data_IF_665040965514
#
_entry.id   IF_665040965514
#
_cell.length_a   1.000
_cell.length_b   1.000
_cell.length_c   1.000
_cell.angle_alpha   90.00
_cell.angle_beta   90.00
_cell.angle_gamma   90.00
#
_symmetry.space_group_name_H-M   'P 1'
#
loop_
_entity.id
_entity.type
_entity.pdbx_description
1 polymer ?
#
# COMPACT_ATOMS: atom_id res chain seq x y z
N UNK A 1 11.49 35.24 -11.45
CA UNK A 1 11.28 33.86 -12.30
C UNK A 1 10.18 33.26 -13.11
N UNK A 2 10.47 32.84 -14.20
CA UNK A 2 9.20 32.88 -15.07
C UNK A 2 8.04 31.72 -15.02
N UNK A 3 7.20 32.56 -15.34
CA UNK A 3 5.68 31.81 -14.85
C UNK A 3 5.09 30.30 -15.27
N UNK A 4 6.42 29.54 -16.07
CA UNK A 4 6.08 28.63 -16.49
C UNK A 4 7.22 27.51 -15.19
N UNK A 5 8.21 28.05 -14.50
CA UNK A 5 9.41 27.52 -13.59
C UNK A 5 8.33 27.33 -12.30
N UNK A 6 7.25 28.26 -12.13
CA UNK A 6 6.84 28.42 -10.74
C UNK A 6 5.72 27.27 -11.09
N UNK A 7 4.87 27.44 -12.07
CA UNK A 7 4.08 26.41 -12.09
C UNK A 7 4.45 24.96 -12.08
N UNK A 8 5.81 24.65 -12.79
CA UNK A 8 6.50 23.63 -12.90
C UNK A 8 6.96 23.19 -11.18
N UNK A 9 7.60 23.83 -10.28
CA UNK A 9 7.59 23.74 -8.82
C UNK A 9 6.34 23.88 -7.80
N UNK A 10 5.50 24.53 -8.53
CA UNK A 10 3.97 23.74 -7.67
C UNK A 10 3.32 22.81 -7.78
N UNK A 11 3.63 21.86 -8.98
CA UNK A 11 3.28 20.69 -9.28
C UNK A 11 4.10 19.66 -8.71
N UNK A 12 5.38 19.71 -8.54
CA UNK A 12 6.52 19.14 -7.70
C UNK A 12 6.09 18.97 -6.57
N UNK A 13 5.94 19.40 -5.58
CA UNK A 13 5.53 20.58 -4.36
C UNK A 13 4.14 19.55 -3.72
N UNK A 14 3.17 19.52 -5.04
CA UNK A 14 2.24 19.08 -4.72
C UNK A 14 2.43 17.23 -4.84
N UNK A 15 3.44 16.98 -6.15
CA UNK A 15 3.57 15.34 -5.86
C UNK A 15 4.09 14.91 -4.93
N UNK A 16 5.31 15.83 -4.42
CA UNK A 16 5.49 15.21 -2.59
C UNK A 16 4.92 15.24 -1.94
N UNK A 17 3.81 16.38 -1.71
CA UNK A 17 2.58 16.08 -0.56
C UNK A 17 1.61 14.98 -0.83
N UNK A 18 1.32 14.55 -2.01
CA UNK A 18 0.54 13.50 -2.33
C UNK A 18 1.63 12.14 -1.95
N UNK A 19 2.11 11.95 -2.86
CA UNK A 19 3.06 10.44 -2.28
C UNK A 19 3.31 10.63 -0.91
N UNK A 20 3.81 11.55 -0.28
CA UNK A 20 4.04 11.37 1.49
C UNK A 20 2.64 10.98 2.33
N UNK A 21 1.60 11.86 1.63
CA UNK A 21 0.54 11.23 2.83
C UNK A 21 -0.37 10.27 2.03
N UNK A 22 -0.12 9.49 0.78
CA UNK A 22 -0.13 7.85 0.14
C UNK A 22 0.42 7.37 1.11
N UNK A 23 1.77 7.48 1.15
CA UNK A 23 2.82 6.82 1.86
C UNK A 23 2.17 6.10 3.54
N UNK A 24 1.68 7.45 3.88
CA UNK A 24 1.33 6.51 5.09
C UNK A 24 -0.45 5.99 5.33
N UNK A 25 -1.04 6.00 4.18
CA UNK A 25 -1.77 4.91 4.10
C UNK A 25 -1.50 3.17 3.99
N UNK A 26 0.03 3.19 3.94
CA UNK A 26 0.40 1.53 4.22
C UNK A 26 0.20 0.98 5.46
N UNK A 27 0.28 1.82 6.54
CA UNK A 27 0.24 1.56 7.43
C UNK A 27 -1.21 1.45 7.92
N UNK A 28 -1.87 2.09 7.37
CA UNK A 28 -3.53 1.77 7.78
C UNK A 28 -4.04 0.96 7.05
N UNK A 29 -3.65 0.32 6.11
CA UNK A 29 -4.00 -0.36 5.36
C UNK A 29 -3.41 -1.63 5.89
N UNK A 30 -2.21 -1.88 6.19
CA UNK A 30 -1.21 -3.24 6.49
C UNK A 30 -1.52 -3.59 7.82
N UNK A 31 -0.52 -2.38 8.69
CA UNK A 31 0.38 -2.23 9.44
C UNK A 31 -0.41 -2.23 11.22
N UNK A 32 -1.84 -1.92 10.93
CA UNK A 32 -2.62 -0.81 12.31
C UNK A 32 -3.10 -2.03 12.73
N UNK A 33 -2.92 -3.02 13.50
CA UNK A 33 -4.02 -3.71 14.87
C UNK A 33 -3.55 -2.75 16.33
N UNK A 34 -4.35 -1.54 16.41
CA UNK A 34 -4.58 -1.25 17.51
C UNK A 34 -5.19 -1.91 18.54
N UNK A 35 -4.55 -1.92 19.73
CA UNK A 35 -4.45 -2.93 20.58
C UNK A 35 -5.71 -2.30 21.14
N UNK A 36 -6.57 -3.02 21.87
CA UNK A 36 -7.94 -3.11 22.54
C UNK A 36 -8.41 -3.00 23.59
N UNK A 37 -8.67 -1.70 24.34
CA UNK A 37 -8.53 -1.29 25.72
C UNK A 37 -10.08 -1.68 25.96
N UNK A 38 -10.04 -1.57 27.31
CA UNK A 38 -11.85 -1.43 28.20
C UNK A 38 -11.83 -3.24 28.25
N UNK A 39 -11.17 -4.08 28.27
CA UNK A 39 -11.77 -5.57 27.81
C UNK A 39 -11.57 -6.31 29.59
N UNK A 40 -12.44 -6.45 30.08
CA UNK A 40 -12.01 -7.40 31.87
C UNK A 40 -11.35 -8.94 31.23
N UNK A 41 -9.92 -9.18 32.02
CA UNK A 41 -9.72 -10.32 31.94
C UNK A 41 -10.27 -11.26 32.06
N UNK A 42 -10.47 -12.76 31.49
CA UNK A 42 -11.11 -13.88 32.22
C UNK A 42 -10.44 -14.81 33.05
N UNK A 43 -10.93 -14.85 34.15
CA UNK A 43 -10.55 -15.87 34.29
C UNK A 43 -10.33 -17.11 34.39
N UNK A 44 -9.52 -18.11 34.78
CA UNK A 44 -9.58 -19.79 34.53
C UNK A 44 -10.48 -19.81 35.87
N UNK A 45 -11.53 -21.23 35.50
CA UNK A 45 -11.77 -21.95 36.77
C UNK A 45 -10.98 -22.77 37.04
N UNK A 46 -9.92 -22.44 37.21
CA UNK A 46 -8.32 -23.41 37.36
C UNK A 46 -7.62 -23.13 38.58
N UNK A 47 -6.91 -23.66 39.50
CA UNK A 47 -6.08 -23.73 40.40
C UNK A 47 -4.91 -23.42 39.43
N UNK A 48 -3.66 -22.35 39.73
CA UNK A 48 -2.44 -23.01 39.41
C UNK A 48 -1.95 -23.84 39.18
N UNK A 49 -1.62 -24.54 37.95
CA UNK A 49 -0.93 -25.61 37.54
C UNK A 49 0.56 -25.46 37.98
N UNK A 50 1.30 -24.42 38.26
CA UNK A 50 2.90 -24.53 38.70
C UNK A 50 2.45 -23.35 40.13
N UNK A 51 3.22 -23.64 41.00
CA UNK A 51 3.86 -22.87 42.02
C UNK A 51 5.14 -21.59 41.54
N UNK A 52 6.08 -22.21 40.61
CA UNK A 52 6.99 -21.67 39.97
C UNK A 52 7.13 -21.56 38.25
N UNK A 53 7.71 -20.74 37.54
CA UNK A 53 7.28 -20.69 36.06
C UNK A 53 8.90 -20.15 36.02
N UNK A 54 9.71 -21.00 35.29
CA UNK A 54 11.05 -20.08 34.70
C UNK A 54 10.85 -20.52 33.49
N UNK A 55 10.92 -19.26 32.77
CA UNK A 55 11.33 -19.54 30.92
C UNK A 55 12.19 -18.62 30.58
N UNK A 56 13.06 -19.40 30.18
CA UNK A 56 14.52 -18.86 29.88
C UNK A 56 14.05 -18.75 27.87
N UNK A 57 14.60 -17.32 27.60
CA UNK A 57 13.96 -16.68 26.06
C UNK A 57 15.39 -16.51 25.36
N UNK A 58 15.39 -17.02 24.76
CA UNK A 58 16.65 -16.69 23.51
C UNK A 58 16.28 -15.82 22.28
N UNK A 59 16.75 -14.95 21.94
CA UNK A 59 16.33 -14.27 20.51
C UNK A 59 17.07 -14.53 19.48
N UNK A 60 16.34 -15.63 18.47
CA UNK A 60 17.22 -16.17 17.62
C UNK A 60 16.19 -15.26 16.48
N UNK A 61 16.94 -14.64 15.42
CA UNK A 61 15.97 -14.20 14.16
C UNK A 61 15.46 -14.68 13.37
N UNK A 62 14.97 -15.83 13.95
CA UNK A 62 14.30 -17.19 12.40
C UNK A 62 12.92 -17.59 12.96
N UNK A 63 12.47 -16.84 12.25
CA UNK A 63 10.66 -16.66 12.33
C UNK A 63 10.60 -18.40 11.41
N UNK A 64 10.04 -19.52 12.52
CA UNK A 64 9.78 -20.73 11.91
C UNK A 64 8.05 -20.65 12.21
N UNK A 65 7.59 -20.66 10.70
CA UNK A 65 5.82 -20.77 11.00
C UNK A 65 5.64 -22.06 10.17
N UNK A 66 5.15 -23.55 10.75
CA UNK A 66 4.82 -24.21 9.94
C UNK A 66 4.06 -25.67 10.99
N UNK A 67 4.42 -25.32 12.11
CA UNK A 67 3.78 -26.17 13.09
C UNK A 67 4.04 -27.76 13.20
N UNK A 68 5.26 -27.61 12.57
CA UNK A 68 6.19 -29.26 12.34
C UNK A 68 7.50 -28.97 13.64
N UNK A 69 6.58 -30.11 14.24
CA UNK A 69 8.08 -30.50 15.22
C UNK A 69 9.02 -30.93 14.40
N UNK A 70 10.39 -30.04 13.97
CA UNK A 70 11.28 -30.85 13.76
C UNK A 70 12.09 -31.75 14.96
N UNK A 71 12.97 -32.29 14.28
CA UNK A 71 14.23 -33.21 15.65
C UNK A 71 14.99 -32.29 16.23
N UNK A 72 14.59 -32.43 17.14
CA UNK A 72 15.90 -32.18 18.63
C UNK A 72 16.76 -31.79 17.66
N UNK A 73 17.59 -30.67 17.79
CA UNK A 73 19.35 -30.78 17.11
C UNK A 73 19.62 -31.46 18.24
N UNK A 74 21.10 -32.06 17.37
CA UNK A 74 21.71 -33.09 18.12
C UNK A 74 22.67 -32.32 19.07
N UNK A 75 23.23 -30.81 18.68
CA UNK A 75 24.29 -29.65 19.03
C UNK A 75 23.46 -29.37 20.41
N UNK A 76 22.29 -29.62 20.79
CA UNK A 76 21.18 -29.59 22.49
C UNK A 76 21.96 -30.36 23.42
N UNK A 77 22.40 -31.36 23.03
CA UNK A 77 22.74 -32.56 23.75
C UNK A 77 21.58 -33.40 24.55
N UNK A 78 20.24 -33.02 23.99
CA UNK A 78 19.08 -33.24 24.85
C UNK A 78 18.85 -34.39 24.26
N UNK A 79 19.40 -35.73 23.64
CA UNK A 79 19.18 -36.68 22.81
C UNK A 79 17.42 -37.36 23.67
N UNK A 80 16.72 -38.10 22.95
CA UNK A 80 15.72 -38.31 23.61
C UNK A 80 14.54 -37.68 24.19
N UNK A 81 14.73 -36.51 24.50
CA UNK A 81 13.73 -35.38 24.69
C UNK A 81 13.18 -34.92 23.12
N UNK A 82 11.95 -35.09 22.97
CA UNK A 82 11.10 -34.74 21.64
C UNK A 82 10.86 -33.16 21.57
N UNK A 83 11.27 -32.27 21.13
CA UNK A 83 10.92 -31.16 20.87
C UNK A 83 9.83 -30.44 20.61
N UNK A 84 8.81 -29.94 21.07
CA UNK A 84 8.02 -29.07 21.04
C UNK A 84 8.16 -27.68 20.23
N UNK A 85 7.61 -27.69 19.23
CA UNK A 85 7.40 -26.32 19.09
C UNK A 85 6.10 -25.57 19.43
N UNK A 86 6.19 -23.74 19.50
CA UNK A 86 4.98 -23.67 20.01
C UNK A 86 5.57 -21.99 19.34
N UNK A 87 4.21 -21.69 18.49
CA UNK A 87 4.50 -20.04 18.35
C UNK A 87 4.22 -18.97 18.99
N UNK A 88 5.38 -18.16 18.42
CA UNK A 88 5.15 -16.87 19.57
C UNK A 88 4.37 -16.41 20.55
N UNK A 89 2.85 -16.21 19.55
CA UNK A 89 1.89 -15.63 19.94
C UNK A 89 0.95 -17.01 21.39
N UNK A 90 1.77 -18.01 21.26
CA UNK A 90 1.38 -19.03 22.47
C UNK A 90 1.40 -19.06 23.18
N UNK A 91 2.78 -18.29 23.36
CA UNK A 91 4.09 -18.27 24.61
C UNK A 91 2.98 -17.46 25.77
N UNK A 92 2.16 -17.12 25.41
CA UNK A 92 1.51 -16.07 26.56
C UNK A 92 0.45 -16.41 27.39
N UNK A 93 -0.56 -17.30 26.41
CA UNK A 93 -1.83 -17.86 27.43
C UNK A 93 -0.89 -19.28 27.93
N UNK A 94 -0.12 -19.77 27.47
CA UNK A 94 0.83 -21.23 28.34
C UNK A 94 1.42 -20.42 29.53
N UNK A 95 1.78 -19.51 29.55
CA UNK A 95 2.29 -18.87 31.02
C UNK A 95 1.59 -18.47 31.67
N UNK A 96 0.23 -17.94 31.43
CA UNK A 96 -0.83 -17.70 32.22
C UNK A 96 -1.49 -18.59 32.85
N UNK A 97 -1.95 -19.48 31.64
CA UNK A 97 -2.56 -20.73 32.66
C UNK A 97 -1.67 -21.52 33.38
N UNK A 98 -0.52 -21.59 33.20
CA UNK A 98 0.83 -22.27 34.38
C UNK A 98 0.65 -21.63 35.99
N UNK A 99 0.51 -20.51 35.31
CA UNK A 99 0.34 -20.02 36.83
C UNK A 99 -0.91 -19.25 37.33
N UNK A 100 -1.93 -19.78 36.65
CA UNK A 100 -3.53 -19.61 36.70
C UNK A 100 -4.16 -18.25 37.19
N UNK A 101 -3.33 -17.38 36.09
CA UNK A 101 -3.60 -16.05 35.56
C UNK A 101 -4.71 -15.89 34.21
N UNK A 102 -5.42 -15.16 34.08
CA UNK A 102 -6.02 -14.97 32.97
C UNK A 102 -5.51 -14.61 31.80
N UNK A 103 -5.62 -14.98 30.50
CA UNK A 103 -4.93 -14.74 29.62
C UNK A 103 -4.73 -13.52 29.43
N UNK A 104 -3.84 -12.74 28.86
CA UNK A 104 -3.18 -11.38 27.97
C UNK A 104 -4.29 -10.65 27.30
N UNK A 105 -5.17 -9.41 27.61
CA UNK A 105 -6.10 -9.30 26.99
C UNK A 105 -6.28 -8.72 25.65
N UNK A 106 -4.96 -8.97 25.20
CA UNK A 106 -4.48 -8.57 23.63
C UNK A 106 -3.77 -9.88 23.12
N UNK A 107 -3.82 -10.91 24.02
CA UNK A 107 -3.26 -12.13 23.13
C UNK A 107 -4.07 -12.74 22.53
N UNK A 108 -3.60 -13.35 21.30
CA UNK A 108 -4.18 -13.64 20.08
C UNK A 108 -3.78 -15.26 19.92
N UNK A 109 -3.11 -15.37 20.66
CA UNK A 109 -2.03 -16.87 20.62
C UNK A 109 -3.73 -18.11 21.54
N UNK A 110 -3.31 -19.34 20.81
CA UNK A 110 -3.80 -20.72 21.07
C UNK A 110 -3.22 -20.81 22.30
N UNK A 111 -3.77 -21.90 23.61
CA UNK A 111 -3.03 -22.46 24.41
C UNK A 111 -2.81 -23.78 23.75
N UNK A 112 -1.09 -24.10 24.28
CA UNK A 112 -0.78 -25.18 23.62
C UNK A 112 -0.50 -26.52 24.68
N UNK A 113 -1.82 -26.74 24.17
CA UNK A 113 -2.45 -27.98 25.35
C UNK A 113 -1.28 -29.01 25.80
N UNK A 114 -0.85 -29.01 24.88
CA UNK A 114 0.70 -30.48 25.19
C UNK A 114 1.65 -29.98 25.81
N UNK A 115 1.83 -28.87 26.75
CA UNK A 115 2.83 -28.41 27.42
C UNK A 115 2.40 -28.63 28.77
N UNK A 116 0.70 -28.95 28.82
CA UNK A 116 0.27 -28.98 30.03
C UNK A 116 -0.41 -30.00 30.54
N UNK A 117 0.40 -30.08 31.64
CA UNK A 117 -0.01 -31.77 32.56
C UNK A 117 -1.43 -31.12 33.63
N UNK A 118 -2.33 -31.27 32.77
CA UNK A 118 -3.76 -31.12 33.48
C UNK A 118 -4.94 -32.27 32.93
N UNK A 119 -5.99 -32.45 34.06
CA UNK A 119 -6.67 -33.58 34.16
C UNK A 119 -7.87 -33.29 33.03
N UNK A 120 -8.97 -33.46 32.46
CA UNK A 120 -9.77 -33.89 31.22
C UNK A 120 -10.68 -32.20 31.65
N UNK A 121 -11.02 -32.10 32.89
CA UNK A 121 -11.75 -30.95 33.60
C UNK A 121 -11.22 -29.86 33.16
N UNK A 122 -10.17 -29.67 34.50
CA UNK A 122 -8.77 -28.20 34.00
C UNK A 122 -8.36 -28.21 32.37
N UNK A 123 -8.56 -28.93 31.83
CA UNK A 123 -7.96 -28.89 30.07
C UNK A 123 -8.85 -27.77 29.79
N UNK A 124 -10.15 -28.34 29.16
CA UNK A 124 -11.62 -27.53 28.93
C UNK A 124 -11.88 -26.19 29.49
N UNK A 125 -11.61 -25.87 31.05
CA UNK A 125 -11.54 -24.67 31.59
C UNK A 125 -10.64 -23.96 30.99
N UNK A 126 -9.15 -24.73 31.06
CA UNK A 126 -8.05 -23.73 30.59
C UNK A 126 -8.31 -22.85 28.99
N UNK A 127 -9.14 -24.13 28.27
CA UNK A 127 -9.14 -23.76 26.46
C UNK A 127 -9.85 -23.04 26.16
N UNK A 128 -11.51 -23.31 27.28
CA UNK A 128 -12.60 -22.07 27.46
C UNK A 128 -12.08 -20.85 28.03
N UNK A 129 -11.26 -20.35 28.65
CA UNK A 129 -10.60 -19.13 29.26
C UNK A 129 -9.81 -18.47 28.20
N UNK A 130 -9.25 -19.16 27.51
CA UNK A 130 -8.31 -18.59 26.55
C UNK A 130 -9.28 -18.13 25.39
N UNK A 131 -10.16 -19.09 25.08
CA UNK A 131 -10.99 -19.24 24.16
C UNK A 131 -12.32 -17.82 24.15
N UNK A 132 -12.55 -17.69 25.22
CA UNK A 132 -13.44 -16.03 25.78
C UNK A 132 -12.83 -15.10 26.03
N UNK A 133 -11.45 -14.89 26.04
CA UNK A 133 -10.42 -14.18 26.40
C UNK A 133 -10.90 -14.24 24.70
N UNK A 134 -10.28 -14.04 23.67
CA UNK A 134 -10.37 -13.84 21.84
C UNK A 134 -11.22 -13.91 22.04
N UNK A 135 -12.78 -14.25 22.11
CA UNK A 135 -13.79 -13.73 22.14
C UNK A 135 -14.04 -12.54 22.32
N UNK A 136 -14.08 -11.93 23.06
CA UNK A 136 -13.78 -10.29 23.91
C UNK A 136 -13.32 -9.41 23.33
N UNK A 137 -12.23 -9.74 22.52
CA UNK A 137 -11.06 -9.47 21.48
C UNK A 137 -12.07 -8.91 20.59
N UNK A 138 -13.08 -9.92 19.89
CA UNK A 138 -13.46 -10.06 19.15
C UNK A 138 -14.99 -8.85 19.09
N UNK A 139 -15.67 -9.07 20.31
CA UNK A 139 -17.35 -8.49 20.97
C UNK A 139 -16.48 -7.08 21.17
N UNK A 140 -15.34 -6.47 21.61
CA UNK A 140 -14.84 -5.13 22.00
C UNK A 140 -14.81 -4.75 20.38
N UNK A 141 -14.07 -4.88 19.44
CA UNK A 141 -13.76 -4.48 18.47
C UNK A 141 -15.20 -4.21 17.30
N UNK A 142 -16.11 -5.39 17.35
CA UNK A 142 -17.29 -5.53 16.62
C UNK A 142 -18.15 -4.38 17.46
N UNK A 143 -18.17 -3.77 18.57
CA UNK A 143 -18.66 -3.13 19.53
C UNK A 143 -18.38 -1.46 19.40
N UNK A 144 -17.22 -1.34 19.32
CA UNK A 144 -16.54 0.03 19.02
C UNK A 144 -16.97 0.17 17.07
N UNK A 145 -16.92 -0.44 16.56
CA UNK A 145 -16.83 -0.29 15.04
C UNK A 145 -18.29 0.09 14.91
N UNK A 146 -19.36 -1.08 15.64
CA UNK A 146 -20.95 -0.52 15.88
C UNK A 146 -20.92 1.18 16.39
N UNK A 147 -20.36 1.55 17.11
CA UNK A 147 -20.54 3.08 17.85
C UNK A 147 -20.22 3.75 16.88
N UNK A 148 -19.69 3.59 15.68
CA UNK A 148 -18.77 4.58 15.29
C UNK A 148 -19.22 4.36 13.61
N UNK A 149 -19.77 3.50 13.16
CA UNK A 149 -20.18 3.11 11.91
C UNK A 149 -21.49 3.63 11.59
N UNK A 150 -21.46 4.28 10.13
CA UNK A 150 -22.82 4.97 9.93
C UNK A 150 -23.38 3.78 9.47
N UNK A 151 -23.21 2.65 8.60
CA UNK A 151 -23.42 1.56 8.38
C UNK A 151 -22.62 0.51 8.90
N UNK A 152 -22.94 -0.52 10.06
CA UNK A 152 -22.41 -1.67 10.35
C UNK A 152 -22.54 -2.94 9.59
N UNK A 153 -22.03 -3.36 9.39
CA UNK A 153 -22.23 -5.03 8.83
C UNK A 153 -21.61 -5.99 10.01
N UNK A 154 -22.48 -6.46 10.61
CA UNK A 154 -21.99 -7.59 11.60
C UNK A 154 -21.04 -8.91 10.84
N UNK A 155 -20.40 -9.64 11.96
CA UNK A 155 -19.76 -10.77 11.40
C UNK A 155 -20.72 -12.06 12.13
N UNK A 156 -21.33 -12.19 10.87
CA UNK A 156 -22.83 -13.27 10.88
C UNK A 156 -21.90 -14.27 11.59
N UNK A 157 -20.85 -15.40 11.56
CA UNK A 157 -20.81 -16.45 12.38
C UNK A 157 -20.94 -16.55 13.66
N UNK A 158 -20.77 -15.41 14.34
CA UNK A 158 -20.52 -14.81 15.62
C UNK A 158 -21.71 -14.30 16.20
N UNK A 159 -22.54 -14.38 15.75
CA UNK A 159 -23.72 -13.24 15.50
C UNK A 159 -24.90 -13.52 16.57
N UNK A 160 -24.68 -15.22 17.01
CA UNK A 160 -25.72 -15.89 18.09
C UNK A 160 -24.38 -16.42 18.85
N UNK A 161 -23.14 -16.02 19.25
CA UNK A 161 -22.00 -16.62 20.15
C UNK A 161 -22.71 -16.86 21.69
N UNK A 162 -23.79 -16.68 21.96
CA UNK A 162 -24.02 -16.94 23.31
C UNK A 162 -24.75 -18.24 23.66
N UNK A 163 -25.52 -19.04 21.91
CA UNK A 163 -25.91 -20.56 21.60
C UNK A 163 -24.59 -21.06 21.95
N UNK A 164 -23.62 -20.87 21.58
CA UNK A 164 -22.40 -21.99 21.22
C UNK A 164 -21.55 -21.66 22.56
N UNK A 165 -21.70 -20.58 23.63
CA UNK A 165 -21.10 -21.00 24.45
C UNK A 165 -22.16 -21.39 25.94
N UNK A 166 -23.23 -21.50 25.71
CA UNK A 166 -24.55 -22.23 26.34
C UNK A 166 -24.37 -23.97 25.51
N UNK A 167 -23.89 -24.34 24.95
CA UNK A 167 -23.53 -25.27 24.07
C UNK A 167 -22.43 -25.78 25.06
N UNK A 168 -21.80 -25.51 24.62
CA UNK A 168 -20.02 -25.50 25.60
C UNK A 168 -19.89 -25.95 26.80
N UNK A 169 -21.17 -25.02 27.83
CA UNK A 169 -20.97 -25.30 29.21
C UNK A 169 -22.22 -25.96 29.42
N UNK A 170 -23.33 -26.79 28.59
CA UNK A 170 -23.84 -27.74 28.23
C UNK A 170 -22.87 -29.20 28.59
N UNK A 171 -21.98 -29.21 27.36
CA UNK A 171 -21.15 -30.01 27.19
C UNK A 171 -20.36 -30.40 28.66
N UNK A 172 -19.85 -29.29 29.19
CA UNK A 172 -19.31 -29.57 30.57
C UNK A 172 -19.98 -29.71 31.65
N UNK A 173 -21.28 -29.67 31.74
CA UNK A 173 -22.07 -30.39 32.42
C UNK A 173 -22.35 -31.40 31.93
N UNK A 174 -22.60 -32.21 31.18
CA UNK A 174 -22.62 -33.42 30.87
C UNK A 174 -21.26 -34.55 31.28
N UNK A 175 -20.12 -33.63 31.45
CA UNK A 175 -18.93 -34.23 31.70
C UNK A 175 -18.15 -34.74 30.23
N UNK A 176 -18.89 -33.85 29.04
CA UNK A 176 -18.55 -34.24 27.78
C UNK A 176 -17.41 -33.41 27.56
N UNK A 177 -16.25 -33.69 27.97
CA UNK A 177 -15.04 -32.92 28.27
C UNK A 177 -14.28 -32.76 26.51
N UNK A 178 -14.32 -33.76 25.41
CA UNK A 178 -14.26 -33.94 24.28
C UNK A 178 -14.72 -32.85 23.60
N UNK A 179 -15.98 -32.96 23.57
CA UNK A 179 -17.17 -32.17 22.64
C UNK A 179 -16.58 -30.77 23.18
N UNK A 180 -16.85 -30.26 24.48
CA UNK A 180 -16.51 -28.89 25.46
C UNK A 180 -14.82 -28.36 24.52
N UNK A 181 -14.19 -28.99 24.87
CA UNK A 181 -12.73 -28.71 24.23
C UNK A 181 -12.83 -28.18 22.64
N UNK A 182 -13.13 -29.15 21.65
CA UNK A 182 -13.20 -28.97 20.27
C UNK A 182 -14.22 -28.07 20.00
N UNK A 183 -15.50 -27.66 20.63
CA UNK A 183 -16.50 -26.55 20.26
C UNK A 183 -15.56 -25.11 20.83
N UNK A 184 -15.17 -25.30 22.23
CA UNK A 184 -14.18 -23.96 22.60
C UNK A 184 -12.88 -23.79 21.30
N UNK A 185 -12.19 -24.44 20.95
CA UNK A 185 -11.15 -24.35 19.54
C UNK A 185 -12.33 -23.92 18.59
N UNK A 186 -13.25 -24.33 17.81
CA UNK A 186 -13.87 -24.18 16.81
C UNK A 186 -14.35 -22.35 17.47
N UNK A 187 -14.89 -21.81 18.48
CA UNK A 187 -15.29 -20.24 19.28
C UNK A 187 -14.03 -19.77 19.22
N UNK A 188 -12.85 -20.43 19.33
CA UNK A 188 -11.87 -19.11 19.26
C UNK A 188 -11.19 -19.44 17.86
N UNK A 189 -11.94 -19.68 17.10
CA UNK A 189 -11.08 -19.87 15.11
C UNK A 189 -11.92 -18.59 14.66
N UNK A 190 -13.67 -19.28 15.25
CA UNK A 190 -14.46 -17.88 14.45
C UNK A 190 -13.97 -16.76 15.29
N UNK A 191 -13.54 -16.44 16.40
CA UNK A 191 -13.51 -15.05 16.69
C UNK A 191 -12.06 -14.63 16.54
N UNK A 192 -10.71 -15.33 16.07
CA UNK A 192 -10.07 -14.94 15.39
C UNK A 192 -10.31 -14.47 13.97
N UNK A 193 -11.07 -14.98 12.82
CA UNK A 193 -11.09 -15.29 11.78
C UNK A 193 -12.42 -13.53 11.84
N UNK A 194 -13.67 -13.31 12.89
CA UNK A 194 -13.97 -11.88 13.17
C UNK A 194 -13.62 -11.09 13.56
N UNK A 195 -12.24 -11.16 14.46
CA UNK A 195 -11.50 -10.02 14.94
C UNK A 195 -10.68 -9.52 13.20
N UNK A 196 -10.43 -10.79 12.58
CA UNK A 196 -9.29 -10.18 11.32
C UNK A 196 -10.60 -9.51 10.31
N UNK A 197 -11.44 -9.80 9.92
CA UNK A 197 -12.82 -9.02 9.80
C UNK A 197 -12.94 -7.82 9.98
N UNK A 198 -12.86 -7.25 11.26
CA UNK A 198 -13.04 -5.98 11.73
C UNK A 198 -11.25 -5.39 11.52
N UNK A 199 -10.12 -5.56 11.15
CA UNK A 199 -9.00 -5.42 10.98
C UNK A 199 -8.90 -5.05 9.59
N UNK A 200 -9.77 -5.97 8.79
CA UNK A 200 -9.89 -5.50 7.09
C UNK A 200 -11.34 -4.85 6.93
N UNK A 201 -11.61 -4.04 7.76
CA UNK A 201 -12.81 -3.87 7.58
C UNK A 201 -12.99 -2.50 6.52
N UNK A 202 -12.32 -1.61 6.83
CA UNK A 202 -11.81 -0.32 5.98
C UNK A 202 -11.23 -0.53 4.82
N UNK A 203 -10.55 -1.63 4.62
CA UNK A 203 -9.50 -1.96 3.78
C UNK A 203 -9.82 -1.72 2.44
N UNK A 204 -11.34 -2.35 2.05
CA UNK A 204 -11.63 -1.73 0.42
C UNK A 204 -11.99 -0.42 0.34
N UNK A 205 -12.62 0.69 1.22
CA UNK A 205 -12.64 1.72 1.01
C UNK A 205 -11.55 2.58 0.70
N UNK A 206 -10.36 2.32 1.63
CA UNK A 206 -9.02 3.26 1.93
C UNK A 206 -8.33 2.49 0.46
N UNK A 207 -8.22 1.56 0.01
CA UNK A 207 -7.69 0.80 -1.36
C UNK A 207 -8.35 1.36 -2.65
N UNK A 208 -9.72 1.79 -2.32
CA UNK A 208 -10.28 2.56 -3.80
C UNK A 208 -9.94 3.88 -3.24
N UNK A 209 -10.12 4.62 -2.80
CA UNK A 209 -9.51 6.06 -2.49
C UNK A 209 -8.38 5.93 -2.91
N UNK A 210 -7.13 5.62 -2.39
CA UNK A 210 -5.91 5.59 -2.57
C UNK A 210 -5.59 5.20 -4.18
N UNK A 211 -6.44 4.17 -4.54
CA UNK A 211 -6.25 4.09 -6.28
C UNK A 211 -6.82 5.35 -6.69
N UNK A 212 -7.81 5.58 -6.37
CA UNK A 212 -8.25 6.33 -7.50
C UNK A 212 -7.54 7.96 -7.06
N UNK A 213 -6.66 7.71 -6.10
CA UNK A 213 -5.87 8.90 -5.56
C UNK A 213 -4.65 8.98 -6.81
N UNK A 214 -3.98 8.12 -7.18
CA UNK A 214 -2.77 7.48 -7.66
C UNK A 214 -3.32 8.04 -9.00
N UNK A 215 -4.51 7.28 -9.34
CA UNK A 215 -4.61 7.77 -10.88
C UNK A 215 -5.46 8.82 -11.00
N UNK A 216 -5.51 9.74 -10.31
CA UNK A 216 -6.47 11.36 -10.52
C UNK A 216 -5.10 11.91 -10.75
N UNK A 217 -3.75 11.64 -9.93
CA UNK A 217 -2.60 11.93 -10.12
C UNK A 217 -2.22 11.48 -11.65
N UNK A 218 -2.15 10.79 -12.05
CA UNK A 218 -1.60 10.01 -13.36
C UNK A 218 -2.30 11.56 -14.53
N UNK A 219 -3.30 11.41 -14.25
CA UNK A 219 -4.31 11.84 -15.13
C UNK A 219 -3.77 13.66 -15.45
N UNK A 220 -3.89 13.65 -14.10
CA UNK A 220 -3.48 14.92 -13.54
C UNK A 220 -2.50 15.52 -14.61
N UNK A 221 -1.30 14.45 -14.60
CA UNK A 221 0.45 14.90 -14.80
C UNK A 221 -0.13 15.10 -16.66
N UNK A 222 -1.15 13.91 -17.10
CA UNK A 222 -0.97 13.91 -18.66
C UNK A 222 -1.52 15.28 -19.06
N UNK A 223 -2.59 15.54 -18.48
CA UNK A 223 -3.09 17.18 -18.56
C UNK A 223 -1.91 17.91 -18.77
N UNK A 224 -0.79 18.07 -18.04
CA UNK A 224 0.23 19.11 -17.44
C UNK A 224 1.11 19.25 -18.93
N UNK A 225 1.56 17.82 -18.99
CA UNK A 225 2.19 17.57 -19.85
C UNK A 225 1.66 17.76 -21.13
N UNK A 226 0.41 17.61 -22.14
CA UNK A 226 0.05 18.09 -22.92
C UNK A 226 -0.31 19.39 -23.40
N UNK A 227 -0.82 19.74 -22.13
CA UNK A 227 -0.97 21.28 -22.20
C UNK A 227 0.37 21.97 -22.24
N UNK A 228 1.48 21.87 -21.80
CA UNK A 228 2.88 22.34 -21.35
C UNK A 228 3.56 22.49 -22.74
N UNK A 229 4.20 20.96 -23.13
CA UNK A 229 4.82 20.40 -23.79
C UNK A 229 4.81 20.04 -25.42
N UNK A 230 3.34 20.24 -25.97
CA UNK A 230 2.05 19.99 -26.65
C UNK A 230 1.52 20.99 -27.83
N UNK A 231 1.48 21.12 -29.44
CA UNK A 231 0.84 22.12 -29.66
C UNK A 231 -0.19 21.88 -29.95
N UNK A 232 -1.06 20.92 -28.88
CA UNK A 232 -2.51 20.00 -29.04
C UNK A 232 -3.30 21.47 -28.87
N UNK A 233 -3.17 22.43 -27.44
CA UNK A 233 -4.08 23.38 -27.06
C UNK A 233 -4.10 24.22 -28.01
N UNK A 234 -3.11 25.07 -28.56
CA UNK A 234 -3.72 25.64 -29.66
C UNK A 234 -4.65 25.59 -30.96
N UNK A 235 -4.83 24.32 -31.20
CA UNK A 235 -5.05 23.92 -32.03
C UNK A 235 -6.68 24.22 -31.33
N UNK A 236 -7.09 23.10 -29.96
CA UNK A 236 -8.65 23.55 -29.42
C UNK A 236 -8.76 25.03 -29.45
N UNK A 237 -8.10 25.81 -29.06
CA UNK A 237 -7.92 27.56 -28.88
C UNK A 237 -9.23 28.12 -30.08
N UNK A 238 -7.79 27.59 -31.28
CA UNK A 238 -8.32 28.04 -32.30
C UNK A 238 -9.76 28.08 -32.78
N UNK A 239 -10.73 26.58 -32.13
CA UNK A 239 -11.87 25.98 -32.71
C UNK A 239 -13.17 26.68 -31.58
N UNK A 240 -12.95 27.20 -30.35
CA UNK A 240 -14.36 27.30 -29.38
C UNK A 240 -13.95 28.75 -28.99
N UNK A 241 -14.18 29.81 -28.75
CA UNK A 241 -13.49 31.51 -27.77
C UNK A 241 -14.40 31.45 -26.96
N UNK A 242 -15.70 30.49 -26.43
CA UNK A 242 -16.63 31.14 -25.79
C UNK A 242 -16.79 29.71 -25.09
N UNK A 243 -16.76 29.51 -23.89
CA UNK A 243 -17.61 28.51 -22.94
C UNK A 243 -17.24 29.19 -21.40
N UNK A 244 -17.06 30.52 -21.43
CA UNK A 244 -16.84 31.08 -20.20
C UNK A 244 -17.54 30.95 -19.00
N UNK A 245 -17.87 30.23 -18.74
CA UNK A 245 -19.20 29.39 -17.36
C UNK A 245 -18.78 27.74 -17.74
N UNK A 246 -18.24 28.54 -15.72
CA UNK A 246 -18.14 27.08 -15.17
C UNK A 246 -16.29 26.49 -14.31
N UNK A 247 -15.44 26.81 -14.70
CA UNK A 247 -14.25 26.64 -13.39
C UNK A 247 -14.61 26.97 -12.12
N UNK A 248 -14.99 27.91 -11.84
CA UNK A 248 -15.51 28.52 -10.39
C UNK A 248 -16.48 27.76 -9.88
N UNK A 249 -17.51 27.70 -10.70
CA UNK A 249 -18.65 26.18 -9.93
C UNK A 249 -17.71 25.05 -9.66
N UNK A 250 -17.01 24.66 -10.36
CA UNK A 250 -16.36 23.38 -10.44
C UNK A 250 -15.88 23.52 -9.39
N UNK A 251 -14.83 24.19 -9.04
CA UNK A 251 -14.10 24.38 -7.55
C UNK A 251 -15.14 24.42 -6.59
N UNK A 252 -16.19 25.47 -6.62
CA UNK A 252 -17.15 25.41 -5.26
C UNK A 252 -17.60 23.94 -5.04
N UNK A 253 -18.16 23.11 -6.33
CA UNK A 253 -18.97 22.19 -6.17
C UNK A 253 -17.63 20.57 -5.61
N UNK A 254 -16.04 20.84 -6.06
CA UNK A 254 -15.47 20.45 -5.48
C UNK A 254 -14.88 20.66 -3.54
N UNK A 255 -15.21 21.97 -3.44
CA UNK A 255 -15.02 22.12 -2.15
C UNK A 255 -16.29 21.80 -1.34
N UNK A 256 -17.47 21.61 -1.53
CA UNK A 256 -19.00 21.39 -1.08
C UNK A 256 -18.62 20.15 -0.71
N UNK A 257 -18.05 18.93 -2.10
CA UNK A 257 -17.79 17.73 -2.04
C UNK A 257 -16.57 17.01 -0.74
N UNK A 258 -15.94 17.69 -1.22
CA UNK A 258 -14.70 17.97 0.22
C UNK A 258 -15.35 17.76 1.78
N UNK A 259 -15.77 18.99 1.91
CA UNK A 259 -16.57 19.27 2.87
C UNK A 259 -17.68 18.46 3.60
N UNK A 260 -18.63 17.70 2.20
CA UNK A 260 -19.39 16.18 3.07
C UNK A 260 -18.49 15.38 3.08
N UNK A 261 -17.50 14.68 2.65
CA UNK A 261 -17.37 13.57 2.76
C UNK A 261 -16.14 13.54 4.06
N UNK A 262 -15.40 14.94 4.27
CA UNK A 262 -15.11 15.65 5.95
C UNK A 262 -16.37 15.27 6.82
N UNK A 263 -17.23 15.60 6.38
CA UNK A 263 -18.31 15.65 7.50
C UNK A 263 -18.65 14.12 7.75
N UNK A 264 -19.25 13.25 6.42
CA UNK A 264 -19.47 11.85 6.92
C UNK A 264 -18.34 10.81 7.74
N UNK A 265 -17.02 11.31 7.48
CA UNK A 265 -16.25 10.46 7.68
C UNK A 265 -15.67 11.04 9.08
N UNK A 266 -15.94 12.37 10.06
CA UNK A 266 -16.17 13.15 11.04
C UNK A 266 -17.10 12.15 11.72
N UNK A 267 -18.42 12.39 11.38
CA UNK A 267 -19.74 11.53 11.93
C UNK A 267 -19.05 9.56 12.34
N UNK A 268 -18.19 9.58 11.34
CA UNK A 268 -18.24 8.20 11.54
C UNK A 268 -16.50 8.04 12.55
N UNK A 269 -16.24 8.95 13.32
CA UNK A 269 -14.42 9.16 13.96
C UNK A 269 -13.57 8.67 13.39
N UNK A 270 -13.49 8.72 12.27
CA UNK A 270 -12.42 8.55 11.39
C UNK A 270 -11.18 9.33 11.89
N UNK A 271 -10.08 8.27 11.65
CA UNK A 271 -8.79 8.69 12.19
C UNK A 271 -8.38 9.82 11.08
N UNK A 272 -8.06 11.53 11.45
CA UNK A 272 -7.47 12.18 11.02
C UNK A 272 -6.58 12.10 9.25
N UNK A 273 -5.81 10.97 8.91
CA UNK A 273 -5.49 10.63 7.97
C UNK A 273 -6.47 10.05 6.80
N UNK A 274 -7.27 9.65 7.31
CA UNK A 274 -8.32 9.51 5.88
C UNK A 274 -9.14 10.71 5.51
N UNK A 275 -9.25 11.64 6.47
CA UNK A 275 -9.35 12.85 6.06
C UNK A 275 -8.46 12.90 4.86
N UNK A 276 -7.33 13.26 5.06
CA UNK A 276 -6.02 13.86 4.20
C UNK A 276 -6.01 12.89 3.19
N UNK A 277 -6.44 12.07 3.17
CA UNK A 277 -6.49 10.67 1.89
C UNK A 277 -7.42 11.22 0.94
N UNK A 278 -8.96 11.54 1.54
CA UNK A 278 -10.14 11.81 0.61
C UNK A 278 -10.14 12.89 0.18
N UNK A 279 -9.60 14.14 1.52
CA UNK A 279 -9.14 15.19 0.82
C UNK A 279 -8.25 15.43 -0.79
N UNK A 280 -7.54 14.76 -0.53
CA UNK A 280 -6.39 14.74 -1.71
C UNK A 280 -6.71 14.37 -3.11
N UNK A 281 -7.91 12.85 -2.58
CA UNK A 281 -8.03 12.38 -3.80
C UNK A 281 -9.59 13.40 -4.70
N UNK A 282 -10.33 14.10 -3.89
CA UNK A 282 -11.19 14.85 -4.38
C UNK A 282 -10.38 15.85 -5.01
N UNK A 283 -9.41 16.62 -4.11
CA UNK A 283 -8.66 17.73 -4.95
C UNK A 283 -8.15 17.43 -6.27
N UNK A 284 -7.64 16.29 -6.67
CA UNK A 284 -7.20 16.13 -8.11
C UNK A 284 -8.26 15.53 -8.55
N UNK A 285 -9.17 14.98 -8.65
CA UNK A 285 -10.83 14.81 -9.51
C UNK A 285 -11.02 15.96 -9.30
N UNK A 286 -11.82 17.56 -8.76
CA UNK A 286 -11.70 18.19 -8.65
C UNK A 286 -11.47 19.18 -10.21
N UNK A 287 -9.84 19.06 -10.01
CA UNK A 287 -8.96 19.66 -11.37
C UNK A 287 -8.87 18.48 -12.33
N UNK A 288 -9.31 17.29 -12.57
CA UNK A 288 -9.86 17.02 -13.77
C UNK A 288 -11.21 17.07 -14.07
N UNK A 289 -12.17 17.35 -13.25
CA UNK A 289 -13.64 17.56 -13.89
C UNK A 289 -13.03 19.54 -14.36
N UNK A 290 -12.84 19.78 -14.02
CA UNK A 290 -12.49 21.24 -14.43
C UNK A 290 -12.06 21.22 -15.83
N UNK A 291 -11.38 20.37 -16.26
CA UNK A 291 -10.26 20.43 -17.27
C UNK A 291 -11.03 19.44 -17.96
N UNK A 292 -12.39 18.41 -17.89
CA UNK A 292 -13.33 17.44 -18.92
C UNK A 292 -12.91 18.06 -20.05
N UNK A 293 -13.34 19.15 -20.57
CA UNK A 293 -13.85 19.82 -21.74
C UNK A 293 -12.53 19.27 -22.99
N UNK A 294 -10.98 19.47 -22.08
CA UNK A 294 -9.85 19.16 -22.67
C UNK A 294 -9.19 17.76 -22.88
N UNK A 295 -9.69 16.78 -21.90
CA UNK A 295 -10.10 15.59 -21.66
C UNK A 295 -10.85 14.70 -22.72
N UNK A 296 -12.29 15.42 -22.89
CA UNK A 296 -12.88 14.90 -23.97
C UNK A 296 -12.44 15.10 -25.63
N UNK A 297 -11.96 16.47 -25.80
CA UNK A 297 -11.18 16.50 -27.04
C UNK A 297 -9.85 15.92 -27.42
N UNK A 298 -9.19 15.60 -25.62
CA UNK A 298 -8.17 14.64 -26.28
C UNK A 298 -8.24 13.61 -26.83
N UNK A 299 -9.33 12.72 -25.90
CA UNK A 299 -9.95 11.59 -26.56
C UNK A 299 -10.48 11.72 -27.74
N UNK A 300 -11.21 12.27 -28.16
CA UNK A 300 -11.76 12.39 -29.60
C UNK A 300 -10.66 12.88 -30.91
N UNK A 301 -9.78 13.15 -30.34
CA UNK A 301 -8.28 13.22 -31.73
C UNK A 301 -7.66 12.23 -30.92
N UNK A 302 -7.34 11.42 -29.98
CA UNK A 302 -6.94 10.24 -29.80
C UNK A 302 -7.97 9.12 -30.29
N UNK A 303 -8.97 8.90 -30.66
CA UNK A 303 -9.32 8.24 -31.63
C UNK A 303 -9.74 8.19 -32.82
N UNK A 304 -9.39 9.17 -33.51
CA UNK A 304 -8.93 9.38 -35.07
C UNK A 304 -8.02 9.05 -35.22
N UNK A 305 -7.11 8.64 -34.53
CA UNK A 305 -5.55 7.91 -34.96
C UNK A 305 -6.07 7.04 -36.19
N UNK A 306 -4.41 6.61 -36.89
CA UNK A 306 -4.70 5.71 -37.85
C UNK A 306 -4.70 4.28 -37.00
N UNK A 307 -5.10 3.08 -36.85
CA UNK A 307 -4.72 2.12 -36.14
C UNK A 307 -3.39 1.61 -36.02
N UNK A 308 -2.62 1.78 -37.22
CA UNK A 308 -1.28 1.49 -36.97
C UNK A 308 -0.26 2.50 -35.44
N UNK A 309 -0.94 3.69 -35.21
CA UNK A 309 -0.47 4.41 -33.90
C UNK A 309 -1.28 3.98 -32.80
N UNK A 310 -2.38 3.30 -32.96
CA UNK A 310 -2.75 2.42 -31.80
C UNK A 310 -2.63 1.03 -31.29
N UNK A 311 -1.90 0.78 -32.71
CA UNK A 311 -1.01 -0.74 -32.25
C UNK A 311 0.28 -0.11 -31.85
N UNK A 312 1.02 0.86 -31.93
CA UNK A 312 2.62 1.02 -31.22
C UNK A 312 2.03 1.78 -29.68
N UNK A 313 1.06 2.43 -30.01
CA UNK A 313 0.78 2.70 -28.40
C UNK A 313 0.56 1.34 -27.48
N UNK A 314 0.12 1.10 -27.94
CA UNK A 314 -0.47 -1.16 -26.94
C UNK A 314 0.76 -1.51 -26.88
N UNK A 315 1.81 -1.40 -27.78
CA UNK A 315 2.83 -2.35 -27.71
C UNK A 315 4.19 -1.30 -27.10
N UNK A 316 4.24 -0.56 -27.28
CA UNK A 316 4.76 0.67 -26.25
C UNK A 316 4.37 0.32 -24.44
N UNK A 317 2.98 0.54 -24.55
CA UNK A 317 2.33 0.32 -22.97
C UNK A 317 2.69 -1.28 -22.29
N UNK A 318 2.28 -2.32 -22.92
CA UNK A 318 2.68 -3.75 -23.00
C UNK A 318 4.01 -3.87 -22.76
N UNK A 319 4.91 -3.42 -23.56
CA UNK A 319 6.47 -3.49 -23.02
C UNK A 319 6.94 -2.75 -22.27
N UNK A 320 6.19 -1.80 -21.40
CA UNK A 320 6.63 -0.80 -20.16
C UNK A 320 6.13 -1.87 -19.05
N UNK A 321 4.73 -2.37 -19.12
CA UNK A 321 4.21 -3.00 -18.14
C UNK A 321 4.91 -4.64 -18.00
N UNK A 322 5.68 -5.47 -19.32
CA UNK A 322 6.36 -6.46 -19.14
C UNK A 322 7.75 -5.62 -18.41
N UNK A 323 8.73 -4.97 -18.62
CA UNK A 323 9.80 -4.33 -17.97
C UNK A 323 9.11 -4.17 -16.33
N UNK A 324 8.18 -3.61 -15.98
CA UNK A 324 7.72 -3.22 -14.95
C UNK A 324 7.66 -5.05 -13.62
N UNK A 325 6.81 -5.81 -14.76
CA UNK A 325 6.85 -7.24 -13.63
C UNK A 325 8.21 -7.88 -14.01
N UNK A 326 8.64 -7.77 -14.75
CA UNK A 326 9.98 -8.44 -15.23
C UNK A 326 10.92 -7.68 -14.13
N UNK A 327 11.50 -6.27 -13.47
CA UNK A 327 11.77 -5.85 -12.82
C UNK A 327 11.25 -6.60 -11.23
N UNK A 328 9.61 -6.48 -11.07
CA UNK A 328 9.61 -6.74 -9.37
C UNK A 328 9.70 -8.48 -9.44
N UNK A 329 9.62 -9.40 -10.80
CA UNK A 329 9.94 -10.98 -10.16
C UNK A 329 11.22 -11.24 -10.13
N UNK A 330 11.97 -10.52 -10.27
CA UNK A 330 13.52 -10.89 -9.95
C UNK A 330 14.00 -10.28 -8.57
N UNK A 331 13.22 -9.78 -7.89
CA UNK A 331 12.81 -9.43 -6.56
C UNK A 331 12.91 -10.79 -5.53
N UNK A 332 13.83 -11.15 -4.75
CA UNK A 332 13.28 -12.38 -3.43
C UNK A 332 12.75 -12.02 -2.82
N UNK A 333 11.99 -12.82 -2.19
CA UNK A 333 11.20 -12.19 -1.02
C UNK A 333 12.17 -12.76 0.46
N UNK A 334 12.89 -11.70 0.77
CA UNK A 334 13.48 -12.01 1.79
C UNK A 334 14.04 -10.58 2.28
N UNK A 335 13.50 -9.64 2.70
CA UNK A 335 13.97 -8.96 4.42
C UNK A 335 13.20 -7.60 4.08
N UNK A 336 12.45 -7.43 4.64
CA UNK A 336 11.72 -6.30 5.80
C UNK A 336 12.35 -4.65 5.01
N UNK A 337 11.41 -4.47 3.88
CA UNK A 337 11.06 -2.96 3.80
C UNK A 337 9.85 -3.43 3.02
N UNK A 338 8.67 -3.46 2.90
CA UNK A 338 7.40 -2.81 2.18
C UNK A 338 7.88 -1.52 1.89
N UNK A 339 8.02 -0.79 2.70
CA UNK A 339 8.04 0.76 2.12
C UNK A 339 9.07 1.28 0.94
N UNK A 340 10.31 0.79 0.59
CA UNK A 340 10.88 0.43 -0.02
C UNK A 340 10.45 -0.18 -1.33
N UNK A 341 9.99 -1.59 -1.21
CA UNK A 341 9.62 -1.84 -1.92
C UNK A 341 8.11 -1.36 -2.73
N UNK A 342 7.20 -0.41 -2.17
CA UNK A 342 6.33 0.80 -2.60
C UNK A 342 6.87 1.43 -3.04
N UNK A 343 7.89 2.05 -2.57
CA UNK A 343 8.75 3.37 -3.22
C UNK A 343 9.41 2.64 -5.10
N UNK A 344 9.80 1.92 -4.77
CA UNK A 344 10.42 1.36 -6.25
C UNK A 344 9.63 1.26 -6.88
N UNK A 345 7.80 0.86 -6.70
CA UNK A 345 6.89 0.01 -7.12
C UNK A 345 6.54 1.53 -7.98
N UNK A 346 6.47 2.40 -7.50
CA UNK A 346 6.10 3.85 -7.30
C UNK A 346 7.00 4.19 -8.92
N UNK A 347 8.41 4.69 -7.89
CA UNK A 347 9.22 4.90 -9.33
C UNK A 347 9.21 3.85 -10.67
N UNK A 348 9.66 3.37 -10.77
CA UNK A 348 9.21 2.23 -11.85
C UNK A 348 8.07 2.17 -12.62
N UNK A 349 7.05 2.59 -11.97
CA UNK A 349 5.50 2.89 -12.63
C UNK A 349 5.75 4.24 -12.99
N UNK A 350 5.81 5.33 -12.50
CA UNK A 350 6.26 6.35 -13.00
C UNK A 350 6.81 6.29 -14.35
N UNK A 351 8.26 5.74 -14.17
CA UNK A 351 9.39 5.65 -15.01
C UNK A 351 8.53 5.17 -16.80
N UNK A 352 7.28 4.07 -16.07
CA UNK A 352 6.66 3.39 -17.60
C UNK A 352 5.62 4.13 -18.03
N UNK A 353 4.87 4.98 -17.00
CA UNK A 353 4.23 6.08 -17.77
C UNK A 353 4.79 7.23 -18.38
N UNK A 354 6.32 7.79 -17.81
CA UNK A 354 6.84 9.07 -18.62
C UNK A 354 7.36 8.05 -19.78
N UNK A 355 7.68 6.70 -19.94
CA UNK A 355 7.83 6.35 -21.29
C UNK A 355 6.57 6.19 -22.20
N UNK A 356 6.00 5.47 -22.15
CA UNK A 356 4.73 5.63 -22.99
C UNK A 356 4.21 7.00 -23.04
N UNK A 357 4.47 8.31 -22.65
CA UNK A 357 4.07 9.63 -22.80
C UNK A 357 5.05 9.81 -23.65
N UNK A 358 6.46 10.32 -23.33
CA UNK A 358 7.21 10.11 -24.38
C UNK A 358 7.01 9.74 -25.84
N UNK A 359 7.10 8.57 -25.95
CA UNK A 359 6.72 7.39 -27.15
C UNK A 359 5.13 8.06 -27.79
N UNK A 360 4.10 8.67 -27.24
CA UNK A 360 2.94 9.11 -27.58
C UNK A 360 3.67 10.49 -28.23
N UNK A 361 3.98 11.06 -27.13
CA UNK A 361 4.89 12.75 -27.86
C UNK A 361 5.66 12.94 -29.01
N UNK A 362 6.51 11.35 -29.31
CA UNK A 362 7.23 11.34 -30.43
C UNK A 362 6.24 11.16 -31.91
N UNK A 363 5.14 10.21 -31.32
CA UNK A 363 4.17 9.87 -32.69
C UNK A 363 3.61 10.87 -32.56
N UNK A 364 3.07 11.75 -32.06
CA UNK A 364 2.28 13.27 -32.35
C UNK A 364 3.34 14.26 -33.05
N UNK A 365 4.28 14.68 -32.87
CA UNK A 365 5.70 15.31 -33.30
C UNK A 365 6.06 14.73 -34.71
N UNK A 366 6.01 13.59 -35.19
CA UNK A 366 6.22 12.22 -36.13
C UNK A 366 5.37 12.95 -37.11
N UNK A 367 3.71 12.78 -36.84
CA UNK A 367 2.72 13.39 -37.33
C UNK A 367 1.99 14.49 -37.83
N UNK A 368 2.45 15.45 -36.76
CA UNK A 368 2.43 16.51 -37.01
C UNK A 368 3.25 17.55 -37.98
N UNK A 369 4.84 16.91 -38.02
CA UNK A 369 5.47 17.08 -39.11
C UNK A 369 5.41 16.61 -40.48
N UNK A 370 5.06 15.22 -40.64
CA UNK A 370 4.07 14.68 -41.64
C UNK A 370 3.17 15.48 -42.52
N UNK A 371 1.95 16.59 -41.50
CA UNK A 371 0.85 16.98 -42.24
C UNK A 371 1.48 18.17 -42.55
N UNK A 372 2.48 18.93 -41.90
CA UNK A 372 3.03 20.12 -42.72
C UNK A 372 3.87 20.08 -43.69
N UNK A 373 4.64 18.48 -43.97
CA UNK A 373 5.27 18.29 -45.17
C UNK A 373 4.70 18.06 -46.44
N UNK A 374 3.12 17.60 -46.03
CA UNK A 374 2.15 17.20 -47.32
C UNK A 374 1.47 19.26 -47.48
N UNK A 375 1.23 19.68 -46.71
CA UNK A 375 0.69 20.95 -46.61
C UNK A 375 1.89 22.04 -47.60
N UNK A 376 2.99 21.91 -46.76
CA UNK A 376 4.16 22.92 -48.07
C UNK A 376 4.22 22.03 -49.51
N UNK A 377 4.25 20.16 -49.87
CA UNK A 377 3.90 19.90 -50.92
C UNK A 377 2.88 20.38 -51.95
N UNK A 378 2.16 20.36 -51.29
CA UNK A 378 0.78 21.30 -52.12
C UNK A 378 0.85 23.08 -52.44
N UNK A 379 1.50 23.71 -51.43
CA UNK A 379 1.95 24.82 -51.55
C UNK A 379 3.21 25.14 -52.36
N UNK A 380 4.06 24.25 -52.84
CA UNK A 380 4.91 24.13 -53.82
C UNK A 380 3.96 24.05 -55.72
N UNK A 381 3.16 23.94 -55.61
CA UNK A 381 1.96 23.63 -56.48
C UNK A 381 1.69 24.66 -56.57
N UNK A 382 1.86 25.91 -56.92
CA UNK A 382 1.21 26.88 -56.79
C UNK A 382 2.00 28.26 -56.47
N UNK A 383 2.50 28.87 -57.25
CA UNK A 383 3.58 30.41 -56.73
C UNK A 383 4.86 30.56 -56.54
N UNK A 384 5.62 30.11 -58.00
CA UNK A 384 6.96 31.02 -58.35
C UNK A 384 6.75 32.88 -58.02
N UNK A 385 7.03 33.16 -56.96
CA UNK A 385 7.43 34.64 -56.61
C UNK A 385 8.71 35.03 -55.93
N UNK A 386 9.52 35.59 -55.84
CA UNK A 386 10.90 35.81 -55.15
C UNK A 386 10.53 36.97 -53.62
N UNK A 387 10.50 36.35 -52.25
CA UNK A 387 11.21 36.40 -51.13
C UNK A 387 12.12 35.32 -50.38
N UNK A 388 13.08 36.15 -50.52
CA UNK A 388 14.17 35.51 -49.69
C UNK A 388 13.73 35.17 -47.92
N UNK A 389 14.23 34.55 -47.63
CA UNK A 389 13.45 34.03 -45.99
C UNK A 389 14.69 33.38 -45.42
N UNK A 390 15.50 33.73 -44.06
CA UNK A 390 16.66 33.21 -43.19
C UNK A 390 16.45 32.16 -43.45
N UNK A 391 17.37 31.18 -44.19
CA UNK A 391 17.90 29.85 -43.41
C UNK A 391 18.01 29.41 -41.93
N UNK A 392 17.05 28.62 -40.78
CA UNK A 392 17.26 28.21 -39.23
C UNK A 392 18.57 26.74 -39.72
N UNK A 393 19.38 27.58 -40.54
CA UNK A 393 20.89 26.74 -40.21
C UNK A 393 21.63 26.85 -39.08
N UNK A 394 21.29 27.89 -38.28
CA UNK A 394 21.86 28.74 -36.88
C UNK A 394 22.00 28.26 -35.93
N UNK A 395 21.24 27.10 -35.77
CA UNK A 395 21.11 26.85 -34.12
C UNK A 395 21.67 25.89 -33.98
N UNK A 396 23.15 26.78 -33.76
CA UNK A 396 24.31 25.88 -33.08
C UNK A 396 24.13 25.22 -31.17
N UNK A 397 23.97 23.87 -32.07
CA UNK A 397 23.76 23.44 -30.26
C UNK A 397 24.96 23.44 -29.46
N UNK A 398 24.84 23.85 -28.58
CA UNK A 398 26.15 23.59 -27.45
C UNK A 398 26.13 22.70 -27.01
N UNK A 399 27.00 21.34 -27.73
CA UNK A 399 26.77 20.08 -26.95
C UNK A 399 27.92 20.63 -25.79
N UNK A 400 28.15 20.30 -24.77
CA UNK A 400 29.49 20.06 -23.54
C UNK A 400 29.85 18.68 -23.89
N UNK A 401 30.63 18.68 -24.77
CA UNK A 401 32.22 17.82 -24.85
C UNK A 401 32.65 17.81 -23.86
N UNK A 402 32.96 17.08 -22.73
CA UNK A 402 33.45 16.67 -21.74
C UNK A 402 34.68 15.77 -21.58
N UNK A 403 35.69 16.20 -23.34
CA UNK A 403 36.35 15.09 -23.52
C UNK A 403 37.79 15.99 -23.72
N UNK A 404 38.30 17.11 -23.44
CA UNK A 404 39.31 17.55 -23.17
C UNK A 404 39.68 18.75 -22.14
N UNK A 405 40.43 18.19 -21.33
CA UNK A 405 41.07 19.42 -20.37
C UNK A 405 42.44 19.27 -20.65
N UNK A 406 43.45 19.89 -21.38
CA UNK A 406 44.33 19.70 -21.69
C UNK A 406 45.40 19.82 -19.73
N UNK A 407 46.19 18.75 -19.88
CA UNK A 407 47.23 18.26 -18.86
C UNK A 407 48.32 19.90 -19.58
N UNK A 408 47.86 20.00 -17.99
CA UNK A 408 49.58 21.06 -17.37
C UNK A 408 49.77 20.42 -16.53
N UNK A 409 51.27 20.02 -16.09
CA UNK A 409 52.32 19.01 -15.54
C UNK A 409 53.04 20.56 -14.41
N UNK A 410 52.10 19.85 -13.06
CA UNK A 410 53.70 19.97 -12.43
C UNK A 410 53.40 19.94 -10.34
N UNK A 411 54.26 18.66 -10.75
CA UNK A 411 54.57 18.41 -8.93
C UNK A 411 53.88 18.00 -7.67
N UNK A 412 53.83 17.33 -7.13
CA UNK A 412 54.23 16.85 -6.67
C UNK A 412 53.88 15.49 -5.79
N UNK A 413 55.27 14.46 -5.11
CA UNK A 413 54.78 13.42 -4.36
C UNK A 413 54.09 12.74 -3.81
N UNK A 414 53.49 11.11 -4.38
CA UNK A 414 53.69 9.96 -3.83
C UNK A 414 53.40 10.11 -2.05
N UNK A 415 52.20 9.28 -1.92
CA UNK A 415 52.21 7.90 -0.70
C UNK A 415 51.06 6.99 -0.84
N UNK A 416 52.12 5.77 -1.20
CA UNK A 416 51.37 4.68 -1.01
C UNK A 416 51.27 4.34 0.55
N UNK A 417 49.90 4.08 0.89
CA UNK A 417 49.85 3.07 2.18
C UNK A 417 49.07 2.15 1.83
N UNK A 418 49.67 0.90 1.52
CA UNK A 418 48.62 -0.58 1.80
C UNK A 418 48.67 -1.07 3.16
N UNK A 419 47.41 -1.48 4.11
CA UNK A 419 47.33 -2.35 5.26
C UNK A 419 46.30 -2.82 4.94
N UNK A 420 46.77 -4.42 5.15
CA UNK A 420 45.82 -5.31 5.01
C UNK A 420 44.97 -5.88 6.50
N UNK A 421 44.62 -7.13 6.24
CA UNK A 421 43.24 -7.02 7.22
C UNK A 421 43.37 -8.05 8.40
N UNK A 422 42.95 -7.65 9.75
CA UNK A 422 43.47 -8.55 11.02
C UNK A 422 42.00 -8.96 11.34
N UNK A 423 41.87 -10.37 11.87
CA UNK A 423 40.73 -10.85 12.17
C UNK A 423 40.97 -10.63 14.44
N UNK A 424 40.36 -10.64 14.74
CA UNK A 424 40.31 -11.69 16.00
C UNK A 424 38.71 -10.82 16.95
N UNK A 425 37.96 -11.31 17.46
CA UNK A 425 37.30 -12.38 18.45
C UNK A 425 37.56 -11.51 19.90
N UNK A 426 36.02 -11.62 20.24
CA UNK A 426 35.46 -11.80 21.52
C UNK A 426 34.98 -10.36 22.33
N UNK A 427 33.85 -9.99 22.84
CA UNK A 427 33.40 -10.77 23.35
C UNK A 427 31.85 -10.98 23.09
#
# INVERSE_FOLDING_TARGET
MSASRRRERWLVALGVALHAVYMLSIFDIYFKTPIVHGMDPVHPRLPAPANRLVLLVDDGFRFVDDHKHGTTPDEWGLHGIERLDVNQADIAPLMATLVGLPCPVNSVGSLPKQYLNLNKEEEVEAVLANSKQILNQFLRKSQLKQQSSLYFKPFKPLENYQFILQEIENSILARDFSTAIRQSETLKELALSGFHYFQTYDWHMLMTVITLGYLGWMVNLIIHVVKSYTSFPRNLIAKKPDATGSSETVYIGGCILAGLISFLLFLEKSPPLYHAYFLMTTFLWTRIMRDFQFLKALCGELSKMPFISHFKLLATSCLSIFVLEFLIGNFTPGAFSWPVWWAQYEAVFYGAFALVLTGWILIESAFSYSKEKNSSRFGTLVGNTDERYLELADLRVRVFDMTNRQINNSLWSLECFEVSPSRNKYF
#
